data_IF_192593316799
#
_entry.id   IF_192593316799
#
_cell.length_a   1.000
_cell.length_b   1.000
_cell.length_c   1.000
_cell.angle_alpha   90.00
_cell.angle_beta   90.00
_cell.angle_gamma   90.00
#
_symmetry.space_group_name_H-M   'P 1'
#
loop_
_entity.id
_entity.type
_entity.pdbx_description
1 polymer ?
#
# COMPACT_ATOMS: atom_id res chain seq x y z
N UNK A 1 -31.30 -13.23 -2.70
CA UNK A 1 -30.74 -13.41 -3.86
C UNK A 1 -29.31 -13.06 -3.94
N UNK A 2 -29.19 -11.92 -2.88
CA UNK A 2 -27.62 -11.70 -2.62
C UNK A 2 -26.36 -12.28 -1.81
N UNK A 3 -27.34 -12.90 -0.25
CA UNK A 3 -26.66 -13.92 -0.13
C UNK A 3 -26.04 -15.03 -0.66
N UNK A 4 -26.52 -15.78 -1.81
CA UNK A 4 -26.32 -16.84 -2.31
C UNK A 4 -24.69 -16.63 -3.41
N UNK A 5 -24.47 -15.18 -3.51
CA UNK A 5 -23.74 -14.93 -4.23
C UNK A 5 -22.73 -14.58 -3.51
N UNK A 6 -22.32 -14.01 -1.97
CA UNK A 6 -21.35 -14.13 -1.06
C UNK A 6 -21.04 -15.43 -0.09
N UNK A 7 -22.09 -16.64 -0.51
CA UNK A 7 -22.01 -18.21 -0.16
C UNK A 7 -21.30 -19.13 -0.65
N UNK A 8 -21.32 -18.94 -2.23
CA UNK A 8 -20.94 -19.96 -3.42
C UNK A 8 -19.75 -19.36 -3.57
N UNK A 9 -18.55 -18.41 -2.92
CA UNK A 9 -17.60 -17.92 -4.20
C UNK A 9 -16.73 -19.25 -4.38
N UNK A 10 -15.86 -19.42 -5.36
CA UNK A 10 -15.17 -20.42 -5.43
C UNK A 10 -14.18 -20.23 -4.79
N UNK A 11 -13.32 -21.33 -3.51
CA UNK A 11 -12.19 -21.28 -3.42
C UNK A 11 -10.91 -20.87 -4.26
N UNK A 12 -10.25 -20.28 -4.12
CA UNK A 12 -9.09 -19.91 -4.37
C UNK A 12 -7.83 -19.57 -4.05
N UNK A 13 -7.57 -20.13 -3.01
CA UNK A 13 -6.57 -20.01 -2.17
C UNK A 13 -5.16 -21.10 -2.00
N UNK A 14 -5.89 -22.50 -3.11
CA UNK A 14 -4.49 -23.14 -3.67
C UNK A 14 -4.09 -22.39 -4.56
N UNK A 15 -4.48 -21.67 -5.56
CA UNK A 15 -4.54 -21.25 -7.02
C UNK A 15 -3.27 -19.86 -6.66
N UNK A 16 -3.86 -18.92 -5.33
CA UNK A 16 -2.91 -18.36 -5.04
C UNK A 16 -2.16 -18.53 -4.20
N UNK A 17 -1.73 -19.60 -3.97
CA UNK A 17 -0.42 -20.35 -2.85
C UNK A 17 0.30 -20.34 -3.77
N UNK A 18 0.00 -21.08 -5.07
CA UNK A 18 0.87 -21.64 -6.13
C UNK A 18 1.22 -20.65 -6.59
N UNK A 19 0.61 -19.25 -6.99
CA UNK A 19 0.87 -18.38 -7.81
C UNK A 19 2.43 -17.52 -6.88
N UNK A 20 1.93 -17.57 -5.36
CA UNK A 20 2.72 -16.80 -4.63
C UNK A 20 4.13 -17.66 -4.55
N UNK A 21 3.86 -19.29 -4.45
CA UNK A 21 5.38 -19.79 -3.93
C UNK A 21 5.82 -19.95 -5.59
N UNK A 22 5.67 -19.87 -6.40
CA UNK A 22 6.10 -19.85 -7.80
C UNK A 22 7.21 -18.98 -8.28
N UNK A 23 6.91 -17.16 -7.48
CA UNK A 23 7.43 -15.96 -7.07
C UNK A 23 8.79 -16.08 -6.94
N UNK A 24 9.72 -15.76 -7.33
CA UNK A 24 10.83 -15.13 -6.37
C UNK A 24 11.55 -13.77 -5.81
N UNK A 25 10.15 -12.67 -6.04
CA UNK A 25 10.02 -11.55 -6.01
C UNK A 25 9.30 -11.66 -4.53
N UNK A 26 10.12 -10.59 -3.39
CA UNK A 26 9.76 -10.12 -2.50
C UNK A 26 8.53 -10.47 -2.38
N UNK A 27 8.06 -10.54 -0.74
CA UNK A 27 6.15 -10.95 -0.50
C UNK A 27 5.37 -9.88 -0.99
N UNK A 28 5.62 -8.36 -0.64
CA UNK A 28 4.79 -7.32 -0.91
C UNK A 28 4.56 -7.00 -3.14
N UNK A 29 5.81 -7.59 -3.65
CA UNK A 29 5.30 -7.55 -5.20
C UNK A 29 4.91 -8.79 -5.73
N UNK A 30 4.53 -9.80 -5.27
CA UNK A 30 4.30 -11.24 -5.55
C UNK A 30 2.52 -11.28 -5.86
N UNK A 31 1.78 -10.29 -5.08
CA UNK A 31 0.50 -10.28 -5.63
C UNK A 31 0.21 -9.17 -6.90
N UNK A 32 -0.81 -9.79 -7.61
CA UNK A 32 -1.33 -9.10 -8.98
C UNK A 32 -1.24 -7.66 -8.67
N UNK A 33 -1.02 -7.05 -9.32
CA UNK A 33 -1.48 -4.91 -8.88
C UNK A 33 0.03 -4.68 -7.89
N UNK A 34 0.66 -5.55 -7.26
CA UNK A 34 1.58 -5.21 -6.20
C UNK A 34 2.52 -3.92 -6.87
N UNK A 35 2.54 -4.01 -7.91
CA UNK A 35 3.13 -2.82 -8.16
C UNK A 35 2.56 -1.04 -8.31
N UNK A 36 1.18 -1.08 -8.79
CA UNK A 36 0.11 -0.22 -8.29
C UNK A 36 0.24 0.20 -6.70
N UNK A 37 0.00 -0.63 -5.74
CA UNK A 37 0.11 -0.24 -4.64
C UNK A 37 1.27 0.22 -3.96
N UNK A 38 2.40 -1.08 -3.70
CA UNK A 38 3.35 -0.23 -3.69
C UNK A 38 4.08 0.58 -4.05
N UNK A 39 3.39 1.61 -5.20
CA UNK A 39 3.97 2.84 -6.14
C UNK A 39 3.14 4.15 -5.21
N UNK A 40 1.96 3.51 -5.39
CA UNK A 40 0.75 4.92 -4.62
C UNK A 40 1.71 4.80 -2.87
N UNK A 41 1.78 3.57 -2.39
CA UNK A 41 2.02 3.98 -0.96
C UNK A 41 3.56 4.66 -1.10
N UNK A 42 4.37 4.57 -1.80
CA UNK A 42 5.64 5.10 -1.55
C UNK A 42 5.95 6.69 -1.71
N UNK A 43 4.55 6.82 -2.79
CA UNK A 43 4.55 8.31 -2.95
C UNK A 43 3.65 9.27 -1.77
N UNK A 44 2.99 8.34 -1.77
CA UNK A 44 2.21 9.09 -0.51
C UNK A 44 2.96 9.44 0.96
N UNK A 45 3.61 8.18 0.98
CA UNK A 45 4.22 8.59 2.33
C UNK A 45 5.53 8.92 2.10
N UNK A 46 6.10 9.18 0.98
CA UNK A 46 7.22 10.11 0.69
C UNK A 46 6.93 12.00 0.94
N UNK A 47 5.38 12.00 0.53
CA UNK A 47 4.62 13.03 0.61
C UNK A 47 4.74 13.81 2.02
N UNK A 48 4.10 12.54 2.75
CA UNK A 48 3.64 13.17 3.83
C UNK A 48 4.67 13.34 4.81
N UNK A 49 6.35 12.41 4.78
CA UNK A 49 7.54 12.91 5.46
C UNK A 49 7.93 13.94 4.82
N UNK A 50 7.95 14.54 3.42
CA UNK A 50 8.39 15.76 2.93
C UNK A 50 7.76 16.84 3.90
N UNK A 51 6.81 16.45 3.95
CA UNK A 51 5.47 17.29 4.68
C UNK A 51 6.15 17.70 6.16
N UNK A 52 6.05 16.36 6.81
CA UNK A 52 6.26 16.81 8.14
C UNK A 52 7.39 17.44 8.62
N UNK A 53 8.84 16.77 7.54
CA UNK A 53 10.03 17.14 8.12
C UNK A 53 9.67 19.20 7.73
N UNK A 54 9.16 19.34 6.86
CA UNK A 54 8.70 21.14 6.58
C UNK A 54 8.17 21.51 7.47
N UNK A 55 6.60 20.67 8.12
CA UNK A 55 6.00 21.45 9.60
C UNK A 55 7.47 21.56 10.56
N UNK A 56 8.37 20.45 10.64
CA UNK A 56 9.03 20.53 11.97
C UNK A 56 9.98 21.57 11.64
N UNK A 57 10.29 21.85 10.78
CA UNK A 57 11.69 23.13 10.46
C UNK A 57 10.72 24.77 10.90
N UNK A 58 9.69 24.62 10.12
CA UNK A 58 9.33 25.66 10.43
C UNK A 58 8.67 25.73 11.97
N UNK A 59 8.50 24.89 12.56
CA UNK A 59 8.25 24.70 14.45
C UNK A 59 9.67 25.38 15.13
N UNK A 60 10.79 24.90 14.16
CA UNK A 60 11.79 25.22 15.36
C UNK A 60 12.37 27.14 14.53
N UNK A 61 12.37 26.96 13.32
CA UNK A 61 12.80 27.76 13.38
C UNK A 61 11.93 29.62 13.45
N UNK A 62 10.83 28.86 13.94
CA UNK A 62 9.33 29.87 14.08
C UNK A 62 9.17 30.63 13.21
N UNK A 63 7.74 31.57 12.77
CA UNK A 63 7.30 32.02 12.13
C UNK A 63 7.71 33.76 12.50
N UNK A 64 8.36 34.60 11.71
CA UNK A 64 8.27 35.80 11.89
C UNK A 64 6.98 36.70 11.93
N UNK A 65 6.45 36.72 13.30
CA UNK A 65 5.43 37.74 13.90
C UNK A 65 5.67 38.92 13.00
N UNK A 66 4.44 39.04 12.16
CA UNK A 66 3.87 40.62 11.37
C UNK A 66 3.99 41.66 12.31
#
# INVERSE_FOLDING_TARGET
MVVGYLTNLPNKVPEKQRAYQAMHKNIWYRPAGSKLYMNTFKVLFGLGMVGSVYSAANLIIGKPSA
#
